data_IF_377145353193
#
_entry.id   IF_377145353193
#
_cell.length_a   1.000
_cell.length_b   1.000
_cell.length_c   1.000
_cell.angle_alpha   90.00
_cell.angle_beta   90.00
_cell.angle_gamma   90.00
#
_symmetry.space_group_name_H-M   'P 1'
#
loop_
_entity.id
_entity.type
_entity.pdbx_description
1 polymer ?
#
# COMPACT_ATOMS: atom_id res chain seq x y z
N UNK A 1 11.17 6.65 -32.31
CA UNK A 1 10.30 7.65 -31.89
C UNK A 1 9.99 7.52 -30.46
N UNK A 2 11.11 7.86 -29.48
CA UNK A 2 10.81 7.93 -28.13
C UNK A 2 10.26 8.64 -27.47
N UNK A 3 8.30 8.48 -26.90
CA UNK A 3 7.80 9.31 -26.48
C UNK A 3 7.80 9.64 -25.08
N UNK A 4 8.73 10.79 -24.69
CA UNK A 4 9.15 11.34 -23.48
C UNK A 4 7.41 11.51 -23.06
N UNK A 5 7.42 10.55 -21.72
CA UNK A 5 5.87 11.27 -20.79
C UNK A 5 6.66 12.25 -19.90
N UNK A 6 6.16 13.40 -19.72
CA UNK A 6 6.51 14.43 -18.79
C UNK A 6 6.33 13.52 -16.91
N UNK A 7 7.46 13.41 -16.15
CA UNK A 7 7.16 12.86 -15.00
C UNK A 7 6.16 13.65 -14.30
N UNK A 8 4.87 12.84 -13.79
CA UNK A 8 4.05 13.63 -13.16
C UNK A 8 4.75 13.74 -11.35
N UNK A 9 5.00 14.77 -11.26
CA UNK A 9 5.01 15.09 -9.51
C UNK A 9 4.50 15.18 -8.95
N UNK A 10 3.29 15.19 -8.94
CA UNK A 10 1.84 15.35 -8.44
C UNK A 10 1.07 14.33 -7.16
N UNK A 11 2.03 13.04 -7.61
CA UNK A 11 2.31 11.97 -6.62
C UNK A 11 3.16 11.93 -5.49
N UNK A 12 4.34 12.65 -6.09
CA UNK A 12 5.27 12.95 -4.86
C UNK A 12 4.69 14.22 -4.02
N UNK A 13 4.59 15.30 -4.74
CA UNK A 13 3.40 16.22 -4.14
C UNK A 13 2.46 15.79 -2.66
N UNK A 14 1.70 14.71 -3.13
CA UNK A 14 0.60 14.62 -2.57
C UNK A 14 0.93 13.74 -1.80
N UNK A 15 2.30 12.60 -1.57
CA UNK A 15 3.16 12.05 -0.66
C UNK A 15 3.59 12.67 0.54
N UNK A 16 4.02 13.65 -0.05
CA UNK A 16 4.69 15.17 0.89
C UNK A 16 4.16 15.74 1.71
N UNK A 17 2.46 15.71 1.31
CA UNK A 17 1.53 16.38 2.01
C UNK A 17 1.54 15.72 3.15
N UNK A 18 0.97 14.38 2.89
CA UNK A 18 0.43 13.42 3.94
C UNK A 18 1.50 13.03 4.75
N UNK A 19 2.93 13.17 4.66
CA UNK A 19 3.86 13.74 5.35
C UNK A 19 4.00 14.29 6.09
N UNK A 20 3.47 15.70 5.96
CA UNK A 20 4.20 17.07 6.90
C UNK A 20 2.43 16.89 7.58
N UNK A 21 1.75 15.95 7.28
CA UNK A 21 0.24 16.24 8.06
C UNK A 21 0.23 15.43 9.10
N UNK A 22 1.27 13.77 8.63
CA UNK A 22 1.31 12.77 9.69
C UNK A 22 2.07 13.44 11.09
N UNK A 23 3.33 14.23 10.69
CA UNK A 23 4.63 14.88 11.37
C UNK A 23 3.69 16.00 11.76
N UNK A 24 2.97 16.89 11.54
CA UNK A 24 2.14 18.33 12.18
C UNK A 24 1.58 17.33 13.78
N UNK A 25 0.62 16.52 13.16
CA UNK A 25 0.04 15.58 13.92
C UNK A 25 0.58 15.41 15.17
N UNK A 26 1.67 14.43 14.77
CA UNK A 26 2.66 14.20 16.25
C UNK A 26 3.56 14.95 16.84
N UNK A 27 3.54 16.68 16.27
CA UNK A 27 4.09 17.45 16.76
C UNK A 27 3.23 17.74 18.20
N UNK A 28 1.55 18.35 17.92
CA UNK A 28 0.82 18.42 19.06
C UNK A 28 0.39 17.41 20.20
N UNK A 29 1.03 15.51 19.61
CA UNK A 29 0.52 15.09 20.71
C UNK A 29 2.42 14.27 20.62
N UNK A 30 3.26 14.90 21.28
CA UNK A 30 4.40 14.98 21.87
C UNK A 30 4.27 13.69 23.00
N UNK A 31 3.77 14.18 24.01
CA UNK A 31 3.51 13.38 25.26
C UNK A 31 2.83 12.07 24.83
N UNK A 32 2.37 11.49 23.67
CA UNK A 32 1.87 9.81 23.50
C UNK A 32 2.81 9.62 23.04
N UNK A 33 4.02 9.53 23.40
CA UNK A 33 5.37 8.69 22.19
C UNK A 33 6.13 7.69 22.43
N UNK A 34 5.24 7.54 23.91
CA UNK A 34 5.73 5.97 24.04
C UNK A 34 5.21 4.61 23.38
N UNK A 35 3.98 5.20 22.93
CA UNK A 35 3.52 4.15 21.49
C UNK A 35 4.92 3.89 20.34
N UNK A 36 5.32 5.26 19.96
CA UNK A 36 6.47 4.98 18.94
C UNK A 36 7.95 4.26 19.41
N UNK A 37 8.13 4.23 20.67
CA UNK A 37 8.95 3.61 20.96
C UNK A 37 8.99 1.89 21.78
N UNK A 38 7.87 1.67 21.16
CA UNK A 38 7.38 -0.04 21.65
C UNK A 38 8.03 -1.12 20.44
N UNK A 39 8.99 -1.48 21.07
CA UNK A 39 9.65 -2.53 19.74
C UNK A 39 8.50 -3.20 19.16
N UNK A 40 7.36 -3.66 19.45
CA UNK A 40 6.19 -4.96 19.18
C UNK A 40 5.31 -3.99 17.82
N UNK A 41 5.28 -2.44 18.43
CA UNK A 41 4.62 -1.45 17.19
C UNK A 41 5.47 -1.61 15.57
N UNK A 42 6.65 -1.32 16.08
CA UNK A 42 7.88 -1.50 15.11
C UNK A 42 7.90 -3.01 14.71
N UNK A 43 7.83 -3.87 15.03
CA UNK A 43 7.34 -5.08 14.80
C UNK A 43 6.56 -5.56 13.89
N UNK A 44 5.28 -5.21 14.22
CA UNK A 44 3.92 -5.01 13.34
C UNK A 44 4.09 -4.38 12.26
N UNK A 45 4.71 -3.01 12.08
CA UNK A 45 4.92 -2.51 11.13
C UNK A 45 5.86 -3.09 9.92
N UNK A 46 6.84 -3.30 10.38
CA UNK A 46 7.47 -3.62 9.78
C UNK A 46 6.88 -5.27 8.62
N UNK A 47 6.41 -6.10 9.67
CA UNK A 47 5.91 -7.33 8.67
C UNK A 47 4.48 -6.92 7.90
N UNK A 48 3.82 -5.66 8.26
CA UNK A 48 2.96 -5.18 7.05
C UNK A 48 3.64 -4.66 5.79
N UNK A 49 4.52 -4.29 6.31
CA UNK A 49 5.34 -3.43 4.92
C UNK A 49 5.57 -4.90 3.73
N UNK A 50 6.33 -5.74 4.57
CA UNK A 50 6.88 -7.06 4.29
C UNK A 50 5.53 -7.97 3.52
N UNK A 51 4.43 -7.67 3.61
CA UNK A 51 2.96 -8.62 3.17
C UNK A 51 2.62 -7.75 1.94
N UNK A 52 2.68 -6.58 2.16
CA UNK A 52 2.43 -5.35 1.04
C UNK A 52 3.12 -5.74 -0.06
N UNK A 53 4.94 -5.46 -0.01
CA UNK A 53 5.12 -6.07 -0.78
C UNK A 53 5.51 -7.50 -1.61
N UNK A 54 4.93 -8.53 -1.04
CA UNK A 54 4.76 -9.56 -1.16
C UNK A 54 3.43 -9.73 -1.82
N UNK A 55 2.41 -8.92 -1.56
CA UNK A 55 0.85 -9.23 -2.38
C UNK A 55 0.90 -9.00 -3.49
N UNK A 56 2.18 -8.26 -4.15
CA UNK A 56 2.16 -7.53 -5.62
C UNK A 56 1.55 -6.28 -5.82
N UNK A 57 1.15 -5.52 -5.16
CA UNK A 57 0.64 -4.40 -5.26
C UNK A 57 1.80 -3.39 -6.36
N UNK A 58 2.89 -3.82 -6.03
CA UNK A 58 4.25 -2.93 -6.61
C UNK A 58 4.29 -3.40 -8.49
N UNK A 59 3.57 -5.00 -8.55
CA UNK A 59 3.13 -5.06 -10.07
C UNK A 59 2.23 -4.27 -10.46
N UNK A 60 1.11 -3.88 -9.77
CA UNK A 60 -0.10 -3.17 -10.31
C UNK A 60 0.35 -1.44 -10.48
N UNK A 61 0.63 -1.38 -9.27
CA UNK A 61 1.22 0.09 -9.42
C UNK A 61 2.49 0.22 -10.57
N UNK A 62 3.31 -0.41 -11.29
CA UNK A 62 4.21 -0.12 -12.64
C UNK A 62 3.57 -0.52 -13.65
N UNK A 63 2.18 -1.54 -13.45
CA UNK A 63 1.56 -1.47 -14.78
C UNK A 63 0.45 -1.54 -15.41
N UNK A 64 -0.05 -0.38 -14.48
CA UNK A 64 -1.40 0.68 -14.75
C UNK A 64 -2.42 0.03 -14.27
N UNK A 65 -3.56 0.68 -13.56
CA UNK A 65 -4.92 0.16 -13.59
C UNK A 65 -5.52 -0.86 -14.95
N UNK A 66 -5.71 -2.05 -14.82
CA UNK A 66 -6.96 -2.50 -15.53
C UNK A 66 -8.22 -2.21 -15.89
N UNK A 67 -9.07 -1.67 -15.22
CA UNK A 67 -10.44 -1.39 -14.55
C UNK A 67 -10.64 0.01 -15.41
N UNK A 68 -10.09 0.88 -15.91
CA UNK A 68 -10.47 2.09 -16.45
C UNK A 68 -10.56 1.50 -17.90
N UNK A 69 -11.45 1.91 -18.79
CA UNK A 69 -11.75 1.90 -20.04
C UNK A 69 -10.84 3.01 -20.49
N UNK A 70 -9.75 2.92 -21.31
CA UNK A 70 -8.73 4.08 -22.33
C UNK A 70 -9.49 4.01 -23.41
N UNK A 71 -9.89 5.63 -23.15
CA UNK A 71 -10.91 6.19 -24.41
C UNK A 71 -10.29 5.91 -25.68
N UNK A 72 -11.09 5.88 -26.47
CA UNK A 72 -11.86 5.29 -27.47
C UNK A 72 -11.06 5.53 -28.99
N UNK A 73 -9.47 5.81 -29.05
CA UNK A 73 -8.63 6.20 -29.52
C UNK A 73 -6.66 5.44 -28.68
N UNK A 74 -7.54 4.59 -27.79
CA UNK A 74 -6.13 4.07 -27.58
C UNK A 74 -6.19 2.57 -27.46
N UNK A 75 -6.18 2.29 -29.27
CA UNK A 75 -6.29 1.22 -29.51
C UNK A 75 -5.10 0.40 -29.72
N UNK A 76 -3.76 0.47 -29.41
CA UNK A 76 -2.64 -0.08 -29.08
C UNK A 76 -1.64 -0.78 -28.21
N UNK A 77 -2.71 -0.71 -27.07
CA UNK A 77 -1.86 -1.30 -25.54
C UNK A 77 -2.91 -2.04 -24.78
N UNK A 78 -4.14 -2.11 -24.69
CA UNK A 78 -5.36 -2.69 -24.12
C UNK A 78 -6.04 -4.10 -24.98
N UNK A 79 -5.81 -4.35 -25.94
CA UNK A 79 -6.47 -5.33 -26.81
C UNK A 79 -5.46 -6.48 -26.78
N UNK A 80 -4.10 -6.51 -25.96
CA UNK A 80 -3.35 -7.42 -25.96
C UNK A 80 -2.65 -8.01 -24.49
N UNK A 81 -3.35 -7.34 -24.02
CA UNK A 81 -3.20 -7.87 -22.12
C UNK A 81 -4.38 -9.14 -21.73
N UNK A 82 -3.98 -10.09 -22.23
CA UNK A 82 -4.73 -11.17 -22.06
C UNK A 82 -5.30 -11.43 -20.59
N UNK A 83 -6.67 -12.43 -20.67
CA UNK A 83 -6.94 -12.72 -19.30
C UNK A 83 -6.14 -12.91 -17.69
N UNK A 84 -4.83 -13.33 -18.14
CA UNK A 84 -4.01 -13.79 -16.78
C UNK A 84 -3.56 -12.31 -16.31
N UNK A 85 -3.84 -11.07 -16.58
CA UNK A 85 -3.11 -10.38 -16.29
C UNK A 85 -4.34 -9.25 -15.28
N UNK A 86 -5.47 -9.23 -15.65
CA UNK A 86 -6.40 -8.49 -15.29
C UNK A 86 -6.70 -9.86 -13.85
N UNK A 87 -6.90 -10.95 -13.73
CA UNK A 87 -6.59 -12.02 -12.82
C UNK A 87 -5.35 -11.99 -11.56
N UNK A 88 -4.27 -11.64 -12.04
CA UNK A 88 -3.16 -10.94 -11.47
C UNK A 88 -3.90 -9.57 -10.72
N UNK A 89 -4.27 -8.98 -10.86
CA UNK A 89 -4.53 -7.74 -10.06
C UNK A 89 -5.62 -7.63 -9.22
N UNK A 90 -6.69 -9.05 -9.82
CA UNK A 90 -7.71 -9.15 -8.45
C UNK A 90 -6.71 -10.52 -7.46
N UNK A 91 -6.08 -11.10 -7.78
CA UNK A 91 -5.46 -12.16 -6.37
C UNK A 91 -4.66 -10.91 -5.97
N UNK A 92 -3.87 -10.19 -6.57
CA UNK A 92 -2.82 -8.95 -5.35
C UNK A 92 -3.74 -8.25 -4.80
N UNK A 93 -5.49 -7.98 -5.23
CA UNK A 93 -5.91 -7.29 -4.24
C UNK A 93 -6.49 -8.02 -3.02
N UNK A 94 -6.83 -9.26 -3.35
CA UNK A 94 -7.78 -10.29 -2.05
C UNK A 94 -6.69 -10.28 -1.49
N UNK A 95 -5.04 -10.52 -1.72
CA UNK A 95 -3.56 -10.96 -1.00
C UNK A 95 -3.56 -9.78 0.32
N UNK A 96 -4.16 -8.81 -0.37
CA UNK A 96 -3.44 -7.31 0.34
C UNK A 96 -4.37 -7.72 1.77
N UNK A 97 -5.73 -7.81 1.32
CA UNK A 97 -7.02 -8.16 2.39
C UNK A 97 -6.67 -9.05 3.09
N UNK A 98 -6.33 -10.34 2.92
CA UNK A 98 -5.99 -11.53 3.65
C UNK A 98 -4.94 -11.09 4.22
N UNK A 99 -4.06 -10.48 4.01
CA UNK A 99 -3.01 -9.93 4.78
C UNK A 99 -3.07 -8.76 5.96
N UNK A 100 -4.04 -8.03 5.57
CA UNK A 100 -4.75 -7.11 6.50
C UNK A 100 -5.19 -8.36 7.84
N UNK A 101 -6.35 -8.98 7.63
CA UNK A 101 -6.65 -9.76 8.23
C UNK A 101 -5.50 -10.38 9.19
N UNK A 102 -4.99 -10.56 8.87
CA UNK A 102 -3.98 -11.96 9.60
C UNK A 102 -3.39 -10.51 10.60
N UNK A 103 -2.91 -9.64 10.24
CA UNK A 103 -2.01 -8.34 10.72
C UNK A 103 -3.04 -8.34 12.04
N UNK A 104 -4.05 -7.80 11.62
CA UNK A 104 -5.38 -7.69 12.70
C UNK A 104 -5.87 -8.69 13.67
N UNK A 105 -5.53 -10.35 13.37
CA UNK A 105 -5.84 -11.17 14.23
C UNK A 105 -4.73 -11.69 14.91
N UNK A 106 -3.10 -11.34 14.39
CA UNK A 106 -1.47 -10.86 15.19
C UNK A 106 -1.57 -10.47 16.51
N UNK A 107 -2.27 -8.57 16.03
CA UNK A 107 -2.48 -7.60 16.52
C UNK A 107 -3.22 -8.06 17.98
N UNK A 108 -4.42 -8.95 17.60
CA UNK A 108 -5.53 -8.97 19.05
C UNK A 108 -4.58 -10.37 19.33
N UNK A 109 -3.63 -11.23 18.97
CA UNK A 109 -3.27 -12.11 19.66
C UNK A 109 -2.25 -11.15 21.16
N UNK A 110 -1.52 -10.05 20.71
CA UNK A 110 -0.79 -9.71 20.94
C UNK A 110 -1.24 -8.98 22.19
N UNK A 111 -2.53 -8.28 22.02
CA UNK A 111 -3.42 -7.52 23.02
C UNK A 111 -3.29 -8.38 23.80
N UNK A 112 -4.38 -9.77 23.93
CA UNK A 112 -4.38 -10.85 24.83
C UNK A 112 -3.53 -11.42 25.75
N UNK A 113 -2.21 -11.11 24.75
CA UNK A 113 -1.28 -11.89 25.78
C UNK A 113 -0.37 -10.18 26.38
N UNK A 114 -0.44 -9.42 26.09
CA UNK A 114 -0.17 -8.41 27.28
C UNK A 114 -1.21 -8.44 28.12
N UNK A 115 -2.53 -8.49 28.13
CA UNK A 115 -3.54 -8.42 29.25
C UNK A 115 -3.57 -9.62 30.32
N UNK A 116 -3.23 -10.42 29.85
CA UNK A 116 -3.01 -11.58 30.71
C UNK A 116 -1.19 -11.77 31.22
N UNK A 117 -0.75 -10.59 31.45
CA UNK A 117 0.72 -10.30 32.41
C UNK A 117 0.61 -9.55 33.20
#
# INVERSE_FOLDING_TARGET
>A
IEIYRPPNYSGFLLIALIIIMILGLLYVKRDSFKFLFNNIVWGIFVIGIVCYFISGQTWNLINGPPFMPQHKNAVVNTAQRGDGASHFVVIATISVVVDGLTLVFVCSYFDVVHVRK
#
